data_IF_891308148416
#
_entry.id   IF_891308148416
#
_cell.length_a   1.000
_cell.length_b   1.000
_cell.length_c   1.000
_cell.angle_alpha   90.00
_cell.angle_beta   90.00
_cell.angle_gamma   90.00
#
_symmetry.space_group_name_H-M   'P 1'
#
loop_
_entity.id
_entity.type
_entity.pdbx_description
1 polymer ?
#
# COMPACT_ATOMS: atom_id res chain seq x y z
N UNK A 1 13.02 3.40 14.40
CA UNK A 1 12.76 3.93 13.50
C UNK A 1 13.94 4.56 12.68
N UNK A 2 13.09 4.60 11.46
CA UNK A 2 14.87 4.82 10.11
C UNK A 2 14.02 6.40 10.30
N UNK A 3 14.16 6.89 8.48
CA UNK A 3 13.84 7.85 7.47
C UNK A 3 12.01 7.42 7.36
N UNK A 4 11.92 6.37 7.42
CA UNK A 4 10.65 5.41 7.05
C UNK A 4 10.52 3.99 7.54
N UNK A 5 8.84 3.64 7.84
CA UNK A 5 8.60 3.01 8.41
C UNK A 5 9.31 1.45 7.47
N UNK A 6 9.49 0.36 8.10
CA UNK A 6 10.90 -0.15 7.67
C UNK A 6 10.12 -1.68 8.44
N UNK A 7 9.61 -2.60 7.16
CA UNK A 7 8.95 -3.51 7.92
C UNK A 7 9.60 -4.99 8.62
N UNK A 8 10.50 -5.38 7.43
CA UNK A 8 11.85 -6.00 7.63
C UNK A 8 13.11 -5.18 7.50
N UNK A 9 14.06 -4.91 8.53
CA UNK A 9 14.83 -4.00 8.57
C UNK A 9 16.42 -4.89 7.75
N UNK A 10 16.05 -6.77 7.92
CA UNK A 10 16.95 -7.58 7.66
C UNK A 10 17.51 -7.80 6.35
N UNK A 11 15.98 -7.44 5.72
CA UNK A 11 15.80 -7.62 4.31
C UNK A 11 16.56 -6.08 3.63
N UNK A 12 17.81 -6.45 2.00
CA UNK A 12 18.06 -5.60 1.28
C UNK A 12 17.45 -4.50 0.80
N UNK A 13 15.92 -4.82 0.65
CA UNK A 13 14.89 -3.98 -0.07
C UNK A 13 14.71 -2.15 0.93
N UNK A 14 14.60 -3.11 2.06
CA UNK A 14 14.33 -1.95 3.44
C UNK A 14 13.01 -1.24 2.99
N UNK A 15 12.20 -1.05 2.51
CA UNK A 15 10.95 -0.51 1.90
C UNK A 15 10.26 -0.21 2.66
N UNK A 16 9.36 1.34 2.39
CA UNK A 16 8.56 1.81 3.70
C UNK A 16 6.78 1.09 3.55
N UNK A 17 6.87 -0.38 3.30
CA UNK A 17 5.27 -0.61 3.20
C UNK A 17 4.60 -0.19 3.85
N UNK A 18 3.08 0.37 3.53
CA UNK A 18 1.93 1.00 3.42
C UNK A 18 1.25 0.01 4.01
N UNK A 19 1.06 -1.19 3.75
CA UNK A 19 -0.16 -2.23 4.56
C UNK A 19 0.98 -2.08 5.70
N UNK A 20 2.13 -2.64 5.79
CA UNK A 20 2.57 -3.02 7.03
C UNK A 20 2.64 -2.01 8.32
N UNK A 21 3.15 -0.65 7.28
CA UNK A 21 2.71 0.97 8.68
C UNK A 21 1.23 0.83 8.85
N UNK A 22 0.14 0.76 8.26
CA UNK A 22 -0.81 0.98 8.85
C UNK A 22 -1.33 -0.19 9.78
N UNK A 23 -1.13 -1.24 9.88
CA UNK A 23 -1.21 -2.15 10.57
C UNK A 23 -0.63 -2.00 11.81
N UNK A 24 0.50 -1.78 11.95
CA UNK A 24 1.66 -1.57 13.29
C UNK A 24 1.24 -0.11 13.44
N UNK A 25 0.65 0.92 13.08
CA UNK A 25 0.75 2.26 13.26
C UNK A 25 0.15 2.84 14.81
N UNK A 26 -1.08 2.42 15.31
CA UNK A 26 -1.30 2.08 16.43
C UNK A 26 -1.05 1.85 17.49
N UNK A 27 -0.01 0.38 17.12
CA UNK A 27 1.00 0.06 18.31
C UNK A 27 1.95 0.86 18.39
N UNK A 28 2.79 1.47 17.14
CA UNK A 28 3.58 2.10 17.06
C UNK A 28 3.71 3.42 18.14
N UNK A 29 2.31 4.01 18.04
CA UNK A 29 1.71 5.37 19.15
C UNK A 29 1.55 4.89 20.52
N UNK A 30 1.68 3.59 20.75
CA UNK A 30 1.44 3.17 22.21
C UNK A 30 3.09 3.15 22.66
N UNK A 31 4.10 2.65 21.80
CA UNK A 31 5.36 2.52 22.17
C UNK A 31 6.24 3.72 21.97
N UNK A 32 5.87 4.46 21.19
CA UNK A 32 6.72 5.96 21.23
C UNK A 32 5.80 6.79 20.84
N UNK A 33 6.93 8.04 21.23
CA UNK A 33 5.93 9.56 20.14
C UNK A 33 6.38 9.32 18.81
N UNK A 34 5.32 8.52 18.16
CA UNK A 34 5.43 8.44 16.21
C UNK A 34 4.87 9.49 15.56
N UNK A 35 4.26 10.49 16.19
CA UNK A 35 3.05 11.57 15.21
C UNK A 35 4.18 12.05 14.63
N UNK A 36 5.06 12.59 15.06
CA UNK A 36 6.12 13.41 13.49
C UNK A 36 6.34 12.54 12.75
N UNK A 37 6.80 11.16 13.15
CA UNK A 37 7.24 10.13 12.23
C UNK A 37 6.00 9.81 11.24
N UNK A 38 5.01 9.35 11.29
CA UNK A 38 4.09 8.96 11.17
C UNK A 38 3.61 9.94 9.74
N UNK A 39 3.38 11.66 10.25
CA UNK A 39 2.86 11.90 9.45
C UNK A 39 3.69 13.11 8.31
N UNK A 40 5.43 12.62 8.85
CA UNK A 40 6.37 12.61 7.34
C UNK A 40 5.88 11.43 6.50
N UNK A 41 5.90 10.39 7.18
CA UNK A 41 5.95 9.45 6.25
C UNK A 41 4.58 9.27 5.07
N UNK A 42 3.29 9.78 6.07
CA UNK A 42 2.16 10.38 5.04
C UNK A 42 2.15 11.53 4.17
N UNK A 43 3.17 12.19 4.40
CA UNK A 43 3.72 13.31 3.02
C UNK A 43 4.95 12.77 1.98
N UNK A 44 4.98 11.48 2.34
CA UNK A 44 5.34 10.69 1.04
C UNK A 44 4.60 10.20 0.47
N UNK A 45 4.01 9.16 1.10
CA UNK A 45 2.82 8.39 0.46
C UNK A 45 2.14 9.70 -0.40
N UNK A 46 1.41 10.60 0.17
CA UNK A 46 0.68 11.32 -0.67
C UNK A 46 1.84 12.23 -1.88
N UNK A 47 2.53 12.25 -1.54
CA UNK A 47 3.73 12.66 -2.94
C UNK A 47 3.73 11.80 -3.78
N UNK A 48 3.93 11.04 -3.72
CA UNK A 48 3.63 9.30 -4.65
C UNK A 48 2.62 9.23 -4.82
N UNK A 49 1.06 9.26 -4.40
CA UNK A 49 -0.14 9.04 -4.66
C UNK A 49 -0.19 9.41 -6.72
N UNK A 50 -0.68 8.13 -7.10
CA UNK A 50 -0.77 8.04 -8.73
C UNK A 50 -1.87 9.54 -9.04
N UNK A 51 -1.46 9.93 -10.08
CA UNK A 51 -2.70 10.97 -10.63
C UNK A 51 -4.42 10.12 -10.66
N UNK A 52 -4.22 8.94 -10.62
CA UNK A 52 -5.54 8.50 -10.90
C UNK A 52 -5.80 8.19 -9.28
N UNK A 53 -5.33 8.56 -8.65
CA UNK A 53 -5.73 8.29 -7.00
C UNK A 53 -4.85 7.13 -6.06
N UNK A 54 -4.79 6.17 -7.22
CA UNK A 54 -3.98 4.83 -6.46
C UNK A 54 -2.43 5.10 -5.56
N UNK A 55 -2.69 4.92 -4.23
CA UNK A 55 -1.66 4.61 -3.54
C UNK A 55 -0.82 3.92 -3.75
N UNK A 56 0.66 3.76 -3.70
CA UNK A 56 1.20 2.87 -3.77
C UNK A 56 1.72 2.21 -2.55
N UNK A 57 2.21 0.76 -2.72
CA UNK A 57 2.43 0.00 -1.67
C UNK A 57 3.56 -0.12 -1.19
N UNK A 58 4.47 1.17 -1.17
CA UNK A 58 5.73 1.60 -0.31
C UNK A 58 6.20 3.18 -0.68
N UNK A 59 6.48 3.50 0.44
CA UNK A 59 6.97 5.06 0.02
C UNK A 59 8.02 5.23 1.06
N UNK A 60 8.55 6.06 0.42
CA UNK A 60 8.99 6.74 -0.89
C UNK A 60 9.16 5.37 -2.01
N UNK A 61 8.52 5.74 -3.41
CA UNK A 61 8.41 4.79 -4.33
C UNK A 61 9.75 5.24 -4.97
N UNK A 62 10.73 4.40 -5.20
CA UNK A 62 12.18 4.30 -5.48
C UNK A 62 11.93 3.51 -7.44
N UNK A 63 10.23 3.02 -7.80
CA UNK A 63 10.65 2.33 -9.07
C UNK A 63 9.94 3.55 -9.97
N UNK A 64 9.58 4.80 -9.24
CA UNK A 64 9.36 5.69 -10.06
C UNK A 64 10.76 6.44 -10.93
N UNK A 65 12.09 6.49 -10.12
CA UNK A 65 13.38 6.93 -10.58
C UNK A 65 13.81 5.63 -11.06
N UNK A 66 13.82 4.41 -10.56
CA UNK A 66 14.58 3.37 -11.34
C UNK A 66 13.28 2.12 -11.36
N UNK A 67 12.82 1.87 -12.84
CA UNK A 67 12.04 0.88 -13.22
C UNK A 67 12.36 -0.50 -12.46
N UNK A 68 12.03 -1.29 -11.67
CA UNK A 68 12.48 -2.26 -11.13
C UNK A 68 12.60 -3.58 -12.48
N UNK A 69 12.64 -3.08 -13.65
CA UNK A 69 12.97 -3.72 -15.26
C UNK A 69 13.91 -4.35 -15.50
N UNK A 70 14.43 -5.74 -14.89
CA UNK A 70 16.12 -6.13 -15.46
C UNK A 70 15.52 -6.34 -16.92
N UNK A 71 16.09 -6.12 -17.69
CA UNK A 71 16.04 -6.10 -19.34
C UNK A 71 16.50 -7.36 -19.36
N UNK A 72 16.97 -7.80 -18.63
CA UNK A 72 18.05 -9.47 -18.83
C UNK A 72 17.62 -10.45 -18.78
N UNK A 73 15.66 -9.75 -17.57
CA UNK A 73 14.85 -10.70 -17.49
C UNK A 73 13.93 -10.62 -17.68
N UNK A 74 13.21 -11.09 -18.38
CA UNK A 74 11.89 -10.73 -19.22
C UNK A 74 10.88 -11.46 -18.43
N UNK A 75 10.87 -12.62 -17.50
CA UNK A 75 10.52 -13.02 -16.80
C UNK A 75 9.71 -12.01 -15.48
N UNK A 76 10.86 -11.46 -15.01
CA UNK A 76 10.62 -10.00 -14.57
C UNK A 76 9.98 -8.85 -14.96
N UNK A 77 10.00 -8.62 -15.92
CA UNK A 77 9.16 -7.48 -16.72
C UNK A 77 7.53 -8.02 -16.59
N UNK A 78 7.27 -8.81 -16.52
CA UNK A 78 5.87 -9.14 -16.13
C UNK A 78 5.64 -8.95 -14.22
N UNK A 79 6.29 -8.42 -14.05
CA UNK A 79 6.81 -8.20 -12.32
C UNK A 79 7.24 -6.25 -12.54
N UNK A 80 7.09 -5.70 -13.23
CA UNK A 80 7.09 -4.49 -13.55
C UNK A 80 6.33 -3.67 -13.71
N UNK A 81 5.07 -4.28 -13.00
CA UNK A 81 3.96 -3.26 -13.17
C UNK A 81 4.39 -1.84 -11.66
N UNK A 82 2.98 -1.12 -12.33
CA UNK A 82 3.27 0.26 -11.25
C UNK A 82 2.45 -0.62 -9.81
N UNK A 83 3.49 -0.25 -8.79
CA UNK A 83 3.24 -1.09 -7.60
C UNK A 83 2.63 -0.16 -6.74
N UNK A 84 1.13 0.24 -7.38
CA UNK A 84 0.04 0.87 -6.15
C UNK A 84 -1.32 0.17 -6.54
N UNK A 85 -2.54 0.38 -5.81
CA UNK A 85 -3.59 0.36 -5.88
C UNK A 85 -4.10 -0.69 -5.75
N UNK A 86 -3.20 -1.20 -4.73
CA UNK A 86 -3.69 -2.56 -3.69
C UNK A 86 -4.31 -2.29 -2.61
N UNK A 87 -5.74 -2.79 -2.34
CA UNK A 87 -6.28 -2.57 -0.47
C UNK A 87 -5.69 -2.96 -0.33
N UNK A 88 -6.09 -2.21 1.48
CA UNK A 88 -5.45 -3.69 2.45
C UNK A 88 -3.53 -2.85 2.43
N UNK A 89 -2.93 -2.19 1.06
CA UNK A 89 -2.05 -0.98 1.25
C UNK A 89 -1.79 0.44 1.00
N UNK A 90 -2.86 0.34 0.27
CA UNK A 90 -3.59 1.86 0.01
C UNK A 90 -4.38 2.41 1.06
N UNK A 91 -4.78 1.35 1.66
CA UNK A 91 -5.63 2.35 3.14
C UNK A 91 -5.33 2.50 4.04
N UNK A 92 -3.45 2.64 3.92
CA UNK A 92 -2.98 3.36 4.88
C UNK A 92 -3.50 5.20 4.94
N UNK A 93 -3.73 5.68 3.62
CA UNK A 93 -3.92 6.86 3.65
C UNK A 93 -5.07 7.50 4.46
N UNK A 94 -5.63 6.37 4.87
CA UNK A 94 -6.93 6.54 5.55
C UNK A 94 -6.64 6.35 7.28
N UNK A 95 -6.14 5.08 7.57
CA UNK A 95 -5.93 4.44 8.46
C UNK A 95 -5.13 4.57 9.88
N UNK A 96 -3.68 5.90 8.64
CA UNK A 96 -2.81 6.03 9.46
C UNK A 96 -3.16 7.48 10.06
N UNK A 97 -3.92 7.71 9.54
CA UNK A 97 -4.36 9.45 9.78
C UNK A 97 -5.36 9.34 10.77
N UNK A 98 -6.07 8.43 10.81
CA UNK A 98 -7.34 7.92 11.66
C UNK A 98 -6.37 7.55 12.75
N UNK A 99 -5.54 6.61 13.15
CA UNK A 99 -4.77 5.84 14.06
C UNK A 99 -4.22 7.85 14.93
N UNK A 100 -3.68 8.26 14.40
CA UNK A 100 -2.67 9.96 14.88
C UNK A 100 -3.67 10.77 14.98
N UNK A 101 -5.21 10.73 14.91
CA UNK A 101 -6.42 11.52 15.43
C UNK A 101 -6.78 10.40 16.68
N UNK A 102 -7.14 9.19 16.89
CA UNK A 102 -6.96 8.82 17.94
C UNK A 102 -6.62 9.08 19.17
N UNK A 103 -4.94 8.74 18.98
CA UNK A 103 -3.81 8.98 20.04
C UNK A 103 -3.90 10.23 20.40
N UNK A 104 -3.32 11.31 19.40
CA UNK A 104 -2.97 12.43 19.15
C UNK A 104 -3.90 13.41 19.68
N UNK A 105 -5.35 12.96 19.12
CA UNK A 105 -6.41 14.39 18.79
C UNK A 105 -5.95 14.85 17.67
N UNK A 106 -5.09 14.83 16.48
CA UNK A 106 -4.53 15.47 15.74
C UNK A 106 -5.74 15.50 13.89
N UNK A 107 -6.49 16.59 14.76
CA UNK A 107 -7.54 16.90 13.47
C UNK A 107 -6.88 17.43 12.33
N UNK A 108 -5.31 18.11 12.26
CA UNK A 108 -4.93 18.89 11.18
C UNK A 108 -4.15 17.66 10.36
N UNK A 109 -3.35 16.40 10.91
CA UNK A 109 -3.04 15.19 9.35
C UNK A 109 -4.74 14.46 9.03
N UNK A 110 -5.58 14.93 9.46
CA UNK A 110 -7.09 14.69 8.76
C UNK A 110 -7.51 15.07 7.87
N UNK A 111 -6.96 16.53 7.84
CA UNK A 111 -7.09 17.70 7.12
C UNK A 111 -6.73 17.67 6.09
N UNK A 112 -4.92 17.90 6.17
CA UNK A 112 -3.69 17.36 5.87
C UNK A 112 -4.07 16.47 4.66
N UNK A 113 -4.13 15.33 4.88
CA UNK A 113 -4.79 13.95 4.39
C UNK A 113 -5.95 13.89 3.44
N UNK A 114 -7.16 14.68 3.99
CA UNK A 114 -8.19 14.35 3.58
C UNK A 114 -8.58 14.53 1.67
N UNK A 115 -7.50 15.37 1.02
CA UNK A 115 -7.76 15.60 -0.54
C UNK A 115 -7.02 14.00 -0.76
N UNK A 116 -6.49 13.67 -0.61
CA UNK A 116 -5.52 12.27 -1.02
C UNK A 116 -6.58 10.98 -0.49
N UNK A 117 -7.42 10.90 0.61
CA UNK A 117 -7.86 9.78 0.98
C UNK A 117 -9.48 9.66 -0.20
N UNK A 118 -10.32 11.42 -0.64
CA UNK A 118 -10.86 11.40 -1.37
C UNK A 118 -10.56 10.92 -2.88
N UNK A 119 -9.23 10.70 -3.46
CA UNK A 119 -8.34 10.67 -4.75
C UNK A 119 -8.15 9.12 -4.57
N UNK A 120 -8.08 8.64 -3.16
CA UNK A 120 -8.14 6.92 -3.27
C UNK A 120 -9.29 6.26 -3.17
N UNK A 121 -10.36 6.51 -2.60
CA UNK A 121 -11.27 6.27 -2.92
C UNK A 121 -12.33 6.54 -4.34
N UNK A 122 -12.14 7.88 -4.89
CA UNK A 122 -12.58 7.53 -6.28
C UNK A 122 -12.04 6.44 -6.64
N UNK A 123 -10.84 6.20 -6.99
CA UNK A 123 -10.13 5.23 -7.30
C UNK A 123 -10.41 3.65 -7.15
N UNK A 124 -10.63 3.29 -6.27
CA UNK A 124 -11.85 2.23 -5.85
C UNK A 124 -13.06 2.02 -5.98
N UNK A 125 -13.64 3.62 -6.30
CA UNK A 125 -14.93 3.11 -6.97
C UNK A 125 -14.80 2.85 -8.52
N UNK A 126 -13.68 3.30 -8.94
CA UNK A 126 -13.75 3.44 -10.56
C UNK A 126 -13.07 1.95 -10.87
N UNK A 127 -12.64 1.58 -9.90
CA UNK A 127 -11.98 0.06 -10.60
C UNK A 127 -12.97 -1.06 -10.00
N UNK A 128 -14.02 -0.50 -8.89
CA UNK A 128 -15.55 -1.45 -8.34
C UNK A 128 -15.82 -2.22 -9.67
N UNK A 129 -16.68 -3.27 -9.69
CA UNK A 129 -17.60 -4.02 -10.19
C UNK A 129 -18.60 -4.04 -8.79
N UNK A 130 -19.45 -2.84 -9.36
CA UNK A 130 -20.93 -3.48 -8.02
C UNK A 130 -19.85 -3.07 -6.73
N UNK A 131 -20.08 -3.81 -5.62
CA UNK A 131 -19.74 -3.54 -4.54
C UNK A 131 -18.53 -4.28 -4.50
N UNK A 132 -17.89 -5.16 -5.45
CA UNK A 132 -16.47 -5.80 -5.31
C UNK A 132 -15.38 -5.01 -6.09
N UNK A 133 -14.19 -4.99 -5.16
CA UNK A 133 -13.24 -3.93 -5.90
C UNK A 133 -12.66 -5.06 -6.47
N UNK A 134 -12.21 -4.75 -7.77
CA UNK A 134 -11.57 -5.96 -8.56
C UNK A 134 -9.68 -5.67 -8.77
N UNK A 135 -9.28 -7.04 -9.00
CA UNK A 135 -7.63 -6.82 -9.13
C UNK A 135 -7.48 -5.09 -10.37
N UNK A 136 -7.24 -4.58 -9.95
CA UNK A 136 -6.33 -3.77 -11.12
C UNK A 136 -5.02 -4.07 -12.35
N UNK A 137 -5.78 -3.78 -13.35
CA UNK A 137 -5.18 -3.86 -14.81
C UNK A 137 -3.60 -3.51 -14.67
N UNK A 138 -3.34 -2.88 -13.64
CA UNK A 138 -1.91 -2.12 -13.83
C UNK A 138 -1.00 -3.44 -13.59
N UNK A 139 -0.98 -4.69 -13.32
CA UNK A 139 -0.15 -5.92 -12.82
C UNK A 139 -0.73 -6.93 -14.07
N UNK A 140 -0.67 -6.55 -15.33
CA UNK A 140 -1.21 -7.27 -16.41
C UNK A 140 -2.64 -7.61 -16.51
N UNK A 141 -2.80 -8.62 -17.71
CA UNK A 141 -4.27 -8.48 -17.92
C UNK A 141 -5.17 -8.94 -17.42
N UNK A 142 -4.33 -10.06 -16.43
CA UNK A 142 -5.60 -10.42 -14.96
C UNK A 142 -5.70 -9.61 -13.71
N UNK A 143 -4.73 -8.62 -13.73
CA UNK A 143 -4.82 -8.06 -12.32
C UNK A 143 -4.04 -8.66 -11.20
N UNK A 144 -3.71 -7.69 -9.82
CA UNK A 144 -2.89 -8.15 -9.10
C UNK A 144 -3.73 -7.36 -8.00
N UNK A 145 -4.04 -8.09 -6.76
CA UNK A 145 -3.63 -7.36 -5.57
C UNK A 145 -3.27 -8.90 -4.49
N UNK A 146 -2.50 -8.14 -3.45
CA UNK A 146 -1.93 -9.19 -2.35
C UNK A 146 -2.94 -9.54 -1.51
N UNK A 147 -4.26 -9.46 -1.72
CA UNK A 147 -5.03 -9.89 -0.33
C UNK A 147 -4.98 -10.19 0.31
N UNK A 148 -5.28 -11.23 1.01
CA UNK A 148 -4.70 -12.02 2.18
C UNK A 148 -2.89 -12.30 2.00
N UNK A 149 -2.47 -11.19 2.36
CA UNK A 149 -1.03 -12.13 2.12
C UNK A 149 -0.41 -13.51 3.06
N UNK A 150 0.03 -13.85 1.81
CA UNK A 150 0.60 -15.43 2.55
C UNK A 150 -0.28 -16.20 3.43
N UNK A 151 -1.30 -16.69 3.05
CA UNK A 151 -2.31 -17.35 3.08
C UNK A 151 -1.73 -19.07 3.25
N UNK A 152 -1.88 -19.80 4.46
CA UNK A 152 -1.54 -21.14 4.31
C UNK A 152 -2.46 -22.35 2.68
N UNK A 153 -1.55 -22.02 1.72
CA UNK A 153 -1.72 -22.74 1.20
C UNK A 153 -2.01 -24.41 1.02
N UNK A 154 -2.84 -25.18 0.67
CA UNK A 154 -3.35 -26.68 1.35
C UNK A 154 -2.56 -27.68 0.69
N UNK A 155 -2.85 -27.28 -0.35
CA UNK A 155 -2.28 -28.62 -1.37
C UNK A 155 -0.99 -27.78 -2.51
N UNK A 156 -0.32 -27.75 -2.28
CA UNK A 156 1.27 -27.28 -3.66
C UNK A 156 1.22 -27.45 -5.38
N UNK A 157 0.50 -28.67 -5.07
CA UNK A 157 0.11 -29.36 -5.88
C UNK A 157 -1.29 -28.71 -6.87
N UNK A 158 -1.92 -27.92 -6.50
CA UNK A 158 -3.33 -27.00 -7.08
C UNK A 158 -2.73 -25.69 -7.74
N UNK A 159 -3.45 -25.52 -8.93
CA UNK A 159 -3.23 -24.09 -8.82
C UNK A 159 -3.59 -23.04 -7.78
N UNK A 160 -3.10 -22.03 -7.35
CA UNK A 160 -3.81 -21.22 -6.19
C UNK A 160 -4.99 -20.84 -6.62
N UNK A 161 -5.99 -20.61 -5.87
CA UNK A 161 -7.16 -19.58 -6.37
C UNK A 161 -6.40 -18.09 -6.61
N UNK A 162 -6.68 -17.56 -7.59
CA UNK A 162 -6.22 -16.20 -7.71
C UNK A 162 -7.00 -15.40 -6.45
N UNK A 163 -6.01 -14.88 -6.39
CA UNK A 163 -6.38 -13.92 -4.66
C UNK A 163 -8.17 -13.17 -4.74
N UNK A 164 -8.00 -12.65 -6.21
CA UNK A 164 -9.31 -12.64 -7.21
C UNK A 164 -10.95 -12.89 -6.37
N UNK A 165 -10.14 -14.05 -6.18
CA UNK A 165 -12.12 -14.87 -6.05
C UNK A 165 -11.84 -15.41 -4.73
N UNK A 166 -10.81 -14.30 -3.52
CA UNK A 166 -11.01 -14.59 -2.14
C UNK A 166 -11.48 -13.01 -1.48
N UNK A 167 -11.59 -11.94 -2.46
CA UNK A 167 -11.52 -10.33 -1.74
C UNK A 167 -13.09 -10.37 -2.12
N UNK A 168 -13.60 -11.34 -2.75
CA UNK A 168 -15.30 -11.00 -2.76
C UNK A 168 -16.51 -11.18 -1.72
#
# INVERSE_FOLDING_TARGET
FLDLPTDCPQRDERLGWTGDAQVFAGTACWLADSQSFLRKFLRDVMADQRKDGAIPHFSPDPTRLHPMSDPTRPDQLARSGDWAGSTGWGDAIIIIPWQLYLHYGDKGVLAECFPAMLKWLDYLWNISDGPLIRPSSRWGSHGFTFGDWLQPVGDNRKPRPTISDECA
#
